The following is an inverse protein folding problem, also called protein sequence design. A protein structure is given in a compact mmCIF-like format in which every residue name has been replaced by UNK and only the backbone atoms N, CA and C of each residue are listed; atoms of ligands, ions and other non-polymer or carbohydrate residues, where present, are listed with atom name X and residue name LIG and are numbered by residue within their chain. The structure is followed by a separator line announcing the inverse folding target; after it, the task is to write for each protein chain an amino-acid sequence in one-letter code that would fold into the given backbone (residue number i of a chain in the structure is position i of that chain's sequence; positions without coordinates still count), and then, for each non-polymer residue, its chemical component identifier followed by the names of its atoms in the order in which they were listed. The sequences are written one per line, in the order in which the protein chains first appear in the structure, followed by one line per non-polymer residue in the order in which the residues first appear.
data_IF_783845432509
#
_entry.id   IF_783845432509
#
_cell.length_a   1.000
_cell.length_b   1.000
_cell.length_c   1.000
_cell.angle_alpha   90.00
_cell.angle_beta   90.00
_cell.angle_gamma   90.00
#
_symmetry.space_group_name_H-M   'P 1'
#
loop_
_entity.id
_entity.type
_entity.pdbx_description
1 polymer ?
#
# COMPACT_ATOMS: atom_id res chain seq x y z
N UNK A 1 26.73 -40.49 -75.00
CA UNK A 1 24.96 -40.14 -75.41
C UNK A 1 24.39 -38.97 -73.91
N UNK A 2 24.79 -37.68 -74.45
CA UNK A 2 23.94 -37.26 -75.65
C UNK A 2 22.69 -36.62 -74.59
N UNK A 3 21.96 -35.33 -74.77
CA UNK A 3 22.93 -33.94 -75.46
C UNK A 3 21.71 -33.09 -74.77
N UNK A 4 22.86 -31.97 -74.33
CA UNK A 4 21.92 -30.52 -74.66
C UNK A 4 21.09 -29.63 -75.63
N UNK A 5 20.18 -28.97 -75.98
CA UNK A 5 20.71 -27.70 -75.14
C UNK A 5 19.08 -27.17 -74.64
N UNK A 6 19.04 -26.01 -74.19
CA UNK A 6 19.50 -24.60 -73.98
C UNK A 6 18.26 -24.11 -74.88
N UNK A 7 17.77 -22.46 -74.02
CA UNK A 7 17.39 -21.81 -74.13
C UNK A 7 16.70 -20.70 -73.75
N UNK A 8 17.55 -19.47 -72.63
CA UNK A 8 17.91 -18.02 -73.11
C UNK A 8 16.55 -17.42 -73.32
N UNK A 9 16.54 -16.16 -72.20
CA UNK A 9 16.37 -14.88 -72.62
C UNK A 9 16.61 -14.04 -71.40
N UNK A 10 17.32 -13.82 -70.96
CA UNK A 10 17.69 -12.32 -70.58
C UNK A 10 16.93 -11.16 -70.77
N UNK A 11 16.77 -10.63 -70.44
CA UNK A 11 16.84 -8.75 -70.28
C UNK A 11 16.53 -8.01 -68.68
N UNK A 12 17.60 -6.99 -68.66
CA UNK A 12 17.94 -5.97 -67.53
C UNK A 12 16.91 -4.91 -67.78
N UNK A 13 16.86 -3.63 -67.05
CA UNK A 13 16.78 -2.13 -66.50
C UNK A 13 15.58 -2.17 -65.53
N UNK A 14 16.23 -2.29 -64.39
CA UNK A 14 17.17 -0.30 -63.88
C UNK A 14 16.02 0.56 -64.01
N UNK A 15 16.21 1.42 -62.55
CA UNK A 15 15.65 2.97 -61.99
C UNK A 15 14.63 3.57 -62.19
N UNK A 16 14.05 3.58 -61.27
CA UNK A 16 14.19 5.22 -60.32
C UNK A 16 13.21 6.34 -60.45
N UNK A 17 12.79 6.74 -59.09
CA UNK A 17 11.86 7.56 -58.59
C UNK A 17 10.63 7.08 -57.96
N UNK A 18 10.12 7.82 -57.05
CA UNK A 18 10.30 8.98 -55.82
C UNK A 18 8.78 9.83 -55.89
N UNK A 19 9.23 10.23 -54.29
CA UNK A 19 8.22 11.13 -54.24
C UNK A 19 6.87 10.57 -53.88
N UNK A 20 5.42 10.72 -52.82
CA UNK A 20 5.30 11.85 -51.27
C UNK A 20 4.11 11.03 -51.16
N UNK A 21 4.02 10.88 -50.15
CA UNK A 21 2.65 11.04 -49.52
C UNK A 21 3.05 10.94 -47.77
N UNK A 22 3.82 12.43 -47.06
CA UNK A 22 3.20 12.77 -46.45
C UNK A 22 1.52 13.36 -45.81
N UNK A 23 1.17 13.03 -44.73
CA UNK A 23 0.67 13.58 -44.10
C UNK A 23 -1.24 12.74 -43.32
N UNK A 24 -0.31 12.56 -42.34
CA UNK A 24 -1.96 12.58 -40.94
C UNK A 24 -1.17 11.77 -39.72
N UNK A 25 -0.51 12.53 -39.12
CA UNK A 25 -0.58 12.01 -37.38
C UNK A 25 -0.32 13.43 -36.97
N UNK A 26 -1.11 14.37 -36.42
CA UNK A 26 -1.14 15.03 -35.60
C UNK A 26 -2.24 14.89 -34.37
N UNK A 27 -2.16 14.10 -33.64
CA UNK A 27 -2.80 14.30 -32.38
C UNK A 27 -2.74 13.41 -31.30
N UNK A 28 -1.68 13.37 -30.67
CA UNK A 28 -0.51 13.25 -29.89
C UNK A 28 -0.26 13.64 -28.83
N UNK A 29 0.02 15.13 -28.94
CA UNK A 29 0.75 16.42 -27.91
C UNK A 29 -0.14 16.77 -26.60
N UNK A 30 -1.38 17.05 -26.50
CA UNK A 30 -2.41 17.72 -25.76
C UNK A 30 -2.73 16.88 -24.85
N UNK A 31 -2.08 15.10 -24.61
CA UNK A 31 -2.58 14.50 -23.36
C UNK A 31 -1.73 14.45 -22.01
N UNK A 32 -0.40 14.94 -22.66
CA UNK A 32 0.83 14.91 -21.67
C UNK A 32 0.44 16.51 -20.58
N UNK A 33 -0.04 17.09 -21.25
CA UNK A 33 -0.11 19.00 -20.53
C UNK A 33 -1.58 18.27 -19.52
N UNK A 34 -2.65 17.58 -20.37
CA UNK A 34 -3.38 17.34 -19.55
C UNK A 34 -3.45 16.37 -18.28
N UNK A 35 -2.29 15.24 -18.38
CA UNK A 35 -2.30 14.81 -17.16
C UNK A 35 -1.59 15.10 -15.91
N UNK A 36 -0.05 16.13 -16.34
CA UNK A 36 0.16 17.68 -15.59
C UNK A 36 -0.91 18.51 -15.05
N UNK A 37 -1.50 18.80 -15.75
CA UNK A 37 -2.37 19.49 -15.15
C UNK A 37 -3.83 18.65 -13.77
N UNK A 38 -4.10 17.61 -14.17
CA UNK A 38 -5.01 17.03 -13.17
C UNK A 38 -4.22 16.29 -11.69
N UNK A 39 -2.85 16.04 -11.96
CA UNK A 39 -1.83 16.01 -11.26
C UNK A 39 -1.55 16.82 -10.00
N UNK A 40 -1.20 18.15 -11.01
CA UNK A 40 -0.96 19.09 -9.62
C UNK A 40 -1.99 19.64 -8.99
N UNK A 41 -3.53 19.54 -9.65
CA UNK A 41 -4.54 20.03 -8.96
C UNK A 41 -4.90 18.91 -7.77
N UNK A 42 -4.48 17.34 -8.20
CA UNK A 42 -5.07 16.46 -7.10
C UNK A 42 -3.58 16.90 -5.84
N UNK A 43 -2.49 17.13 -6.14
CA UNK A 43 -1.39 17.69 -5.23
C UNK A 43 -2.02 18.67 -4.23
N UNK A 44 -2.81 19.59 -5.27
CA UNK A 44 -3.25 20.90 -4.32
C UNK A 44 -4.26 20.58 -3.74
N UNK A 45 -4.85 19.35 -3.45
CA UNK A 45 -6.14 18.74 -2.61
C UNK A 45 -5.48 17.76 -1.64
N UNK A 46 -4.31 17.51 -1.57
CA UNK A 46 -3.73 16.94 -0.27
C UNK A 46 -3.19 17.63 0.75
N UNK A 47 -3.11 19.41 0.50
CA UNK A 47 -2.99 20.05 1.46
C UNK A 47 -3.96 20.05 2.92
N UNK A 48 -3.27 19.38 4.06
CA UNK A 48 -4.43 19.97 5.04
C UNK A 48 -4.56 21.52 5.11
N UNK A 49 -5.76 21.88 5.03
CA UNK A 49 -6.49 23.09 5.08
C UNK A 49 -6.48 23.13 6.58
N UNK A 50 -5.65 24.23 7.30
CA UNK A 50 -5.79 24.35 8.69
C UNK A 50 -6.99 25.01 8.72
N UNK A 51 -8.07 24.86 8.82
CA UNK A 51 -9.83 25.25 9.04
C UNK A 51 -9.18 26.25 10.83
N UNK A 52 -9.52 27.50 11.30
CA UNK A 52 -9.17 27.81 12.54
C UNK A 52 -10.41 26.86 13.20
N UNK A 53 -10.39 26.56 14.17
CA UNK A 53 -11.60 25.80 15.09
C UNK A 53 -12.19 27.04 15.78
N UNK A 54 -13.63 28.11 15.56
CA UNK A 54 -14.21 28.77 15.81
C UNK A 54 -14.98 28.03 17.19
N UNK A 55 -14.46 28.81 18.37
CA UNK A 55 -15.55 28.38 19.58
C UNK A 55 -16.25 29.46 19.54
N UNK A 56 -17.56 29.74 19.49
CA UNK A 56 -18.75 30.11 20.59
C UNK A 56 -20.20 29.67 19.70
N UNK A 57 -21.25 29.15 20.28
CA UNK A 57 -22.49 29.81 20.76
C UNK A 57 -23.58 28.91 20.85
N UNK A 58 -24.62 28.84 21.86
CA UNK A 58 -25.17 27.96 22.30
C UNK A 58 -26.51 28.55 21.08
N UNK A 59 -27.01 27.13 21.40
CA UNK A 59 -28.92 27.37 20.72
C UNK A 59 -29.74 26.50 21.38
N UNK A 60 -30.22 26.46 22.20
CA UNK A 60 -31.39 25.09 22.57
C UNK A 60 -32.67 24.74 21.60
N UNK A 61 -32.76 23.65 21.50
CA UNK A 61 -34.22 22.92 21.68
C UNK A 61 -34.20 21.16 21.76
N UNK A 62 -34.82 20.73 22.60
CA UNK A 62 -35.16 19.51 22.05
C UNK A 62 -36.58 19.56 22.12
N UNK A 63 -37.31 18.83 21.44
CA UNK A 63 -38.21 17.48 22.46
C UNK A 63 -38.13 16.03 21.93
N UNK A 64 -37.96 15.51 23.02
CA UNK A 64 -38.51 13.96 23.14
C UNK A 64 -40.23 13.58 22.70
N UNK A 65 -40.25 12.47 22.94
CA UNK A 65 -40.38 10.94 21.67
C UNK A 65 -41.83 10.44 21.59
N UNK A 66 -41.26 9.68 20.65
CA UNK A 66 -42.67 8.82 20.55
C UNK A 66 -42.81 7.31 20.68
N UNK A 67 -42.80 6.41 21.31
CA UNK A 67 -42.86 4.96 21.90
C UNK A 67 -44.12 4.33 20.71
N UNK A 68 -43.13 2.84 20.29
CA UNK A 68 -44.75 2.28 20.00
C UNK A 68 -43.59 0.84 20.04
N UNK A 69 -43.80 0.03 20.71
CA UNK A 69 -43.66 -1.64 20.63
C UNK A 69 -45.23 -2.51 20.88
N UNK A 70 -45.74 -3.40 20.97
CA UNK A 70 -45.33 -4.66 19.86
C UNK A 70 -46.44 -5.05 19.85
N UNK A 71 -46.70 -6.90 19.44
CA UNK A 71 -46.27 -7.60 20.36
C UNK A 71 -45.31 -9.46 19.33
N UNK A 72 -44.81 -9.93 19.74
CA UNK A 72 -44.97 -10.84 20.20
C UNK A 72 -45.25 -12.02 19.48
N UNK A 73 -44.51 -13.14 19.45
CA UNK A 73 -44.66 -14.88 19.71
C UNK A 73 -44.17 -15.60 18.30
N UNK A 74 -43.24 -16.43 17.98
CA UNK A 74 -43.32 -17.55 18.54
C UNK A 74 -41.94 -18.64 18.54
N UNK A 75 -42.18 -19.54 19.37
CA UNK A 75 -40.86 -19.89 19.84
C UNK A 75 -40.36 -21.64 18.91
N UNK A 76 -39.26 -22.06 19.08
CA UNK A 76 -38.85 -23.42 19.16
C UNK A 76 -37.55 -23.70 18.32
N UNK A 77 -36.26 -24.03 18.76
CA UNK A 77 -35.92 -24.62 20.17
C UNK A 77 -34.71 -26.10 19.57
N UNK A 78 -33.67 -25.85 20.60
CA UNK A 78 -33.36 -26.99 20.79
C UNK A 78 -32.04 -27.27 19.63
N UNK A 79 -30.60 -27.17 19.65
CA UNK A 79 -29.19 -27.98 19.66
C UNK A 79 -28.13 -27.71 20.22
N UNK A 80 -27.62 -27.51 21.59
CA UNK A 80 -26.20 -27.03 22.03
C UNK A 80 -25.83 -28.14 22.35
N UNK A 81 -24.65 -28.72 21.79
CA UNK A 81 -23.86 -30.17 21.85
C UNK A 81 -22.64 -29.57 22.65
N UNK A 82 -22.21 -30.33 23.90
CA UNK A 82 -21.23 -30.67 24.59
C UNK A 82 -19.96 -30.09 23.94
N UNK A 83 -18.93 -29.82 24.44
CA UNK A 83 -17.24 -29.99 24.10
C UNK A 83 -16.63 -29.42 25.39
N UNK A 84 -16.44 -30.17 26.30
CA UNK A 84 -15.61 -29.85 27.38
C UNK A 84 -14.11 -29.51 27.09
N UNK A 85 -13.71 -28.29 27.58
CA UNK A 85 -12.39 -28.14 28.26
C UNK A 85 -12.05 -28.08 29.43
N UNK A 86 -10.92 -28.75 30.22
CA UNK A 86 -10.53 -28.84 31.50
C UNK A 86 -9.88 -27.80 32.16
N UNK A 87 -9.88 -27.38 33.07
CA UNK A 87 -9.31 -26.59 33.47
C UNK A 87 -9.02 -27.11 34.94
N UNK A 88 -7.43 -27.46 35.26
CA UNK A 88 -7.37 -28.01 36.96
C UNK A 88 -7.43 -26.66 37.91
N UNK A 89 -8.21 -26.47 38.80
CA UNK A 89 -7.68 -25.90 40.27
C UNK A 89 -6.60 -26.25 40.55
N UNK A 90 -5.79 -25.28 41.48
CA UNK A 90 -5.38 -25.10 42.76
C UNK A 90 -5.96 -24.29 43.70
N UNK A 91 -6.76 -24.58 44.92
CA UNK A 91 -7.54 -24.21 45.71
C UNK A 91 -7.05 -24.84 46.85
N UNK A 92 -6.30 -24.33 47.60
CA UNK A 92 -7.03 -24.33 49.33
C UNK A 92 -5.87 -22.96 49.78
N UNK A 93 -6.94 -22.88 51.43
CA UNK A 93 -7.96 -22.84 51.75
C UNK A 93 -8.33 -21.92 52.88
N UNK A 94 -9.05 -21.30 53.63
CA UNK A 94 -9.73 -21.04 54.59
C UNK A 94 -8.39 -19.73 55.91
N UNK A 95 -9.27 -19.21 56.43
CA UNK A 95 -10.15 -18.90 57.32
C UNK A 95 -10.53 -17.47 58.08
N UNK A 96 -11.61 -17.09 57.72
CA UNK A 96 -12.50 -15.80 59.12
C UNK A 96 -11.99 -15.93 60.36
N UNK A 97 -11.78 -15.01 60.86
CA UNK A 97 -12.51 -14.80 61.98
C UNK A 97 -13.06 -12.88 61.78
N UNK A 98 -14.24 -12.98 62.59
CA UNK A 98 -15.23 -11.90 63.01
C UNK A 98 -15.24 -11.03 64.45
N UNK A 99 -14.91 -10.04 64.42
CA UNK A 99 -15.79 -9.61 65.69
C UNK A 99 -15.62 -7.34 65.37
N UNK A 100 -16.60 -6.69 65.72
CA UNK A 100 -17.02 -5.88 65.98
C UNK A 100 -16.07 -5.02 66.51
N UNK A 101 -16.68 -3.54 66.50
CA UNK A 101 -17.67 -2.99 66.13
C UNK A 101 -17.82 -1.19 66.92
N UNK A 102 -18.92 -0.65 66.64
CA UNK A 102 -18.75 0.68 67.48
C UNK A 102 -18.14 1.90 66.64
N UNK A 103 -19.19 2.78 66.40
CA UNK A 103 -19.24 4.13 66.25
C UNK A 103 -18.09 5.41 67.15
N UNK A 104 -17.84 6.24 66.54
CA UNK A 104 -18.30 7.41 66.95
C UNK A 104 -17.05 9.01 66.26
N UNK A 105 -17.98 9.97 65.56
CA UNK A 105 -17.10 10.82 65.50
C UNK A 105 -16.03 11.88 65.88
N UNK A 106 -15.49 12.91 65.02
CA UNK A 106 -15.22 13.64 65.51
C UNK A 106 -13.60 14.09 65.83
N UNK A 107 -12.53 14.61 65.37
CA UNK A 107 -11.81 15.58 65.43
C UNK A 107 -10.41 15.66 64.75
N UNK A 108 -11.14 17.75 63.56
CA UNK A 108 -9.67 18.04 63.07
C UNK A 108 -8.18 18.10 63.81
N UNK A 109 -7.49 17.66 63.47
CA UNK A 109 -5.56 18.02 64.01
C UNK A 109 -4.43 17.74 63.20
N UNK A 110 -4.45 19.24 62.66
CA UNK A 110 -3.15 19.15 61.75
C UNK A 110 -1.99 18.17 62.17
N UNK A 111 -1.57 17.83 61.16
CA UNK A 111 0.36 17.31 61.23
C UNK A 111 0.74 17.88 60.13
N UNK A 112 1.73 18.62 60.03
CA UNK A 112 3.17 19.04 59.45
C UNK A 112 3.47 18.00 59.48
N UNK A 113 4.36 17.29 58.64
CA UNK A 113 5.53 16.87 58.90
C UNK A 113 7.15 18.07 58.64
N UNK A 114 8.07 17.85 59.62
CA UNK A 114 8.78 18.61 59.98
C UNK A 114 9.93 17.61 58.83
N UNK A 115 10.45 18.94 57.58
CA UNK A 115 11.42 18.55 56.60
C UNK A 115 12.78 19.03 57.25
N UNK A 116 13.40 17.94 58.02
CA UNK A 116 14.75 18.38 58.50
C UNK A 116 15.42 19.05 57.12
N UNK A 117 16.09 20.17 57.64
CA UNK A 117 17.08 21.34 56.80
C UNK A 117 18.34 21.04 55.95
N UNK A 118 18.74 19.75 56.43
CA UNK A 118 20.07 19.21 55.81
C UNK A 118 20.07 19.13 54.24
N UNK A 119 18.74 18.63 53.65
CA UNK A 119 18.72 18.44 52.34
C UNK A 119 18.89 19.61 51.55
N UNK A 120 18.09 20.46 52.15
CA UNK A 120 18.00 21.96 51.37
C UNK A 120 18.89 22.19 50.37
N UNK A 121 20.30 22.45 50.96
CA UNK A 121 21.24 22.93 50.93
C UNK A 121 21.95 22.27 49.41
N UNK A 122 21.96 21.03 49.87
CA UNK A 122 22.16 19.98 49.05
C UNK A 122 21.56 20.21 47.42
N UNK A 123 20.38 19.83 47.62
CA UNK A 123 19.60 20.20 46.76
C UNK A 123 19.88 21.65 45.67
N UNK A 124 20.25 22.54 46.47
CA UNK A 124 20.37 24.08 46.09
C UNK A 124 21.71 23.94 45.04
N UNK A 125 22.76 23.16 45.66
CA UNK A 125 24.08 23.00 45.41
C UNK A 125 23.67 22.52 43.54
N UNK A 126 23.05 21.59 44.02
CA UNK A 126 23.03 20.46 42.29
C UNK A 126 22.43 20.99 41.55
N UNK A 127 20.98 21.85 41.68
CA UNK A 127 20.42 22.72 40.70
C UNK A 127 21.13 23.67 40.28
N UNK A 128 22.24 24.51 40.79
CA UNK A 128 23.03 25.28 40.26
C UNK A 128 24.03 25.21 40.07
N UNK A 129 24.49 23.68 39.90
CA UNK A 129 25.53 23.12 38.97
C UNK A 129 24.96 22.53 37.84
N UNK A 130 23.30 22.38 37.85
CA UNK A 130 23.18 21.39 36.99
C UNK A 130 22.77 22.81 35.94
N UNK A 131 22.42 23.91 36.36
CA UNK A 131 22.32 25.24 35.64
C UNK A 131 23.72 26.00 34.56
N UNK A 132 24.67 25.79 35.58
CA UNK A 132 26.17 26.31 35.37
C UNK A 132 26.63 25.18 34.10
N UNK A 133 26.18 24.19 34.06
CA UNK A 133 26.53 23.33 32.93
C UNK A 133 25.45 23.28 31.91
N UNK A 134 24.76 23.56 31.87
CA UNK A 134 23.58 23.90 31.22
C UNK A 134 23.98 25.73 30.07
N UNK A 135 24.31 26.28 31.04
CA UNK A 135 24.65 27.51 30.54
C UNK A 135 26.42 27.62 29.79
N UNK A 136 27.13 26.69 30.79
CA UNK A 136 28.40 26.90 29.99
C UNK A 136 28.80 26.17 28.58
N UNK A 137 27.42 25.05 28.12
CA UNK A 137 27.52 24.85 26.73
C UNK A 137 26.74 25.96 25.98
N UNK A 138 27.70 26.80 25.43
CA UNK A 138 27.50 27.52 24.38
C UNK A 138 27.91 26.56 23.30
N UNK A 139 26.96 25.70 22.69
CA UNK A 139 26.51 25.07 21.51
C UNK A 139 26.80 26.53 20.82
N UNK A 140 27.36 26.66 20.13
CA UNK A 140 27.68 27.46 19.13
C UNK A 140 27.13 26.26 18.56
N UNK A 141 25.62 26.17 18.31
CA UNK A 141 25.19 25.30 17.38
C UNK A 141 24.65 25.78 15.63
N UNK A 142 26.16 25.22 14.79
CA UNK A 142 25.50 26.51 13.36
C UNK A 142 23.91 26.42 13.37
N UNK A 143 23.14 27.63 13.35
CA UNK A 143 21.95 27.76 12.56
C UNK A 143 22.13 27.69 11.12
N UNK A 144 22.33 26.36 10.49
CA UNK A 144 22.79 25.68 9.59
C UNK A 144 21.46 25.84 8.70
N UNK A 145 21.26 27.27 8.55
CA UNK A 145 20.26 27.73 7.39
C UNK A 145 19.53 26.33 7.45
N UNK A 146 17.78 26.64 7.52
CA UNK A 146 16.57 25.93 7.31
C UNK A 146 16.67 26.09 5.77
N UNK A 147 17.02 27.26 5.26
CA UNK A 147 16.64 27.29 4.24
C UNK A 147 17.78 26.16 3.32
N UNK A 148 18.56 26.13 3.75
CA UNK A 148 19.72 24.55 2.87
C UNK A 148 18.66 23.60 2.65
N UNK A 149 18.08 23.31 4.15
CA UNK A 149 17.55 22.03 4.00
C UNK A 149 16.01 21.85 2.92
N UNK A 150 15.33 22.96 3.15
CA UNK A 150 14.14 23.05 2.28
C UNK A 150 14.32 23.11 1.09
N UNK A 151 15.17 23.70 0.20
CA UNK A 151 16.23 23.62 -0.91
C UNK A 151 16.30 22.39 -1.71
N UNK A 152 17.10 21.74 -0.53
CA UNK A 152 17.48 20.24 -1.08
C UNK A 152 16.53 19.47 -1.08
N UNK A 153 15.33 19.32 -0.23
CA UNK A 153 13.91 18.54 -0.10
C UNK A 153 13.29 18.83 -1.50
N UNK A 154 13.44 20.30 -1.69
CA UNK A 154 12.06 20.89 -3.37
C UNK A 154 13.17 20.36 -4.62
N UNK A 155 14.63 20.32 -4.52
CA UNK A 155 14.82 20.20 -5.74
C UNK A 155 15.25 18.45 -5.54
N UNK A 156 15.08 18.22 -4.97
CA UNK A 156 14.97 16.28 -4.94
C UNK A 156 13.72 15.75 -5.51
N UNK A 157 12.44 16.27 -4.44
CA UNK A 157 10.98 16.14 -4.71
C UNK A 157 10.73 16.54 -6.29
N UNK A 158 10.91 17.30 -7.09
CA UNK A 158 11.10 18.19 -8.31
C UNK A 158 11.73 17.09 -9.47
N UNK A 159 13.28 16.56 -8.87
CA UNK A 159 13.93 15.58 -9.73
C UNK A 159 12.60 14.45 -9.77
N UNK A 160 12.69 13.76 -8.81
CA UNK A 160 11.89 12.61 -8.58
C UNK A 160 10.31 12.50 -9.33
N UNK A 161 9.82 13.70 -9.15
CA UNK A 161 8.41 13.95 -9.91
C UNK A 161 8.78 13.86 -11.23
N UNK A 162 9.81 14.69 -12.10
CA UNK A 162 10.28 14.84 -13.23
C UNK A 162 10.68 13.16 -13.89
N UNK A 163 11.71 12.45 -13.20
CA UNK A 163 12.10 11.02 -13.42
C UNK A 163 10.63 10.17 -13.45
N UNK A 164 9.93 10.17 -12.81
CA UNK A 164 8.70 9.66 -12.75
C UNK A 164 7.62 9.50 -13.59
N UNK A 165 7.57 11.00 -14.38
CA UNK A 165 7.00 11.15 -15.08
C UNK A 165 7.81 10.67 -17.01
N UNK A 166 8.67 10.81 -16.84
CA UNK A 166 9.36 10.08 -17.81
C UNK A 166 9.45 8.78 -18.09
N UNK A 167 9.49 7.95 -16.69
CA UNK A 167 9.18 6.68 -17.08
C UNK A 167 7.88 6.10 -17.38
N UNK A 168 6.73 6.96 -16.89
CA UNK A 168 5.32 6.78 -17.21
C UNK A 168 5.50 7.09 -18.72
N UNK A 169 5.49 8.22 -19.03
CA UNK A 169 5.53 8.44 -20.75
C UNK A 169 6.34 7.16 -21.53
N UNK A 170 7.42 6.58 -20.99
CA UNK A 170 8.02 5.28 -21.77
C UNK A 170 6.71 4.41 -21.49
N UNK A 171 6.30 4.28 -20.68
CA UNK A 171 5.45 3.05 -20.42
C UNK A 171 4.09 3.29 -21.52
N UNK A 172 3.60 4.29 -21.47
CA UNK A 172 2.56 4.80 -22.15
C UNK A 172 2.47 4.68 -23.50
N UNK A 173 3.99 4.91 -24.24
CA UNK A 173 4.16 4.45 -25.55
C UNK A 173 4.46 3.00 -25.92
N UNK A 174 5.22 2.02 -24.50
CA UNK A 174 4.44 0.69 -25.19
C UNK A 174 3.73 0.13 -24.78
N UNK A 175 2.73 0.71 -24.23
CA UNK A 175 1.16 0.17 -23.67
C UNK A 175 0.18 1.01 -24.23
N UNK A 176 -0.41 1.45 -25.48
CA UNK A 176 -0.82 2.60 -25.67
C UNK A 176 -2.36 2.45 -25.54
N UNK A 177 -2.80 1.20 -25.71
CA UNK A 177 -4.44 1.08 -25.39
C UNK A 177 -5.02 1.25 -24.14
N UNK A 178 -4.01 1.45 -22.88
CA UNK A 178 -4.45 1.99 -21.50
C UNK A 178 -5.05 2.80 -21.40
N UNK A 179 -6.13 2.92 -20.72
CA UNK A 179 -6.64 4.38 -20.00
C UNK A 179 -5.88 4.92 -19.55
N UNK A 180 -6.22 6.59 -19.73
CA UNK A 180 -5.43 7.47 -18.99
C UNK A 180 -5.26 7.50 -17.46
N UNK A 181 -6.59 6.99 -16.47
CA UNK A 181 -6.85 6.63 -15.14
C UNK A 181 -5.11 5.64 -14.99
N UNK A 182 -5.27 4.63 -15.54
CA UNK A 182 -4.41 3.85 -15.51
C UNK A 182 -2.39 4.48 -15.22
N UNK A 183 -2.43 5.53 -16.02
CA UNK A 183 -1.03 6.35 -15.98
C UNK A 183 -0.90 7.07 -14.73
N UNK A 184 -2.29 7.93 -14.76
CA UNK A 184 -2.52 8.60 -13.57
C UNK A 184 -2.19 7.70 -11.89
N UNK A 185 -2.84 6.67 -11.95
CA UNK A 185 -2.66 5.74 -10.86
C UNK A 185 -1.34 5.64 -10.41
N UNK A 186 -0.75 5.10 -11.88
CA UNK A 186 1.24 4.66 -11.35
C UNK A 186 1.60 6.01 -10.97
N UNK A 187 1.39 7.19 -11.75
CA UNK A 187 2.24 8.57 -11.25
C UNK A 187 2.30 8.82 -9.86
N UNK A 188 0.75 8.21 -9.45
CA UNK A 188 0.84 8.87 -8.08
C UNK A 188 0.78 7.89 -7.33
N UNK A 189 1.13 6.22 -7.51
CA UNK A 189 1.60 5.41 -7.04
C UNK A 189 3.42 5.42 -6.42
N UNK A 190 3.97 6.23 -7.78
CA UNK A 190 5.20 6.47 -7.98
C UNK A 190 6.01 7.73 -7.17
N UNK A 191 4.75 9.01 -6.93
CA UNK A 191 4.86 10.05 -6.55
C UNK A 191 5.16 9.43 -4.73
N UNK A 192 3.87 9.54 -4.45
CA UNK A 192 3.97 8.63 -3.18
C UNK A 192 5.02 8.05 -1.84
N UNK A 193 5.59 7.33 -3.19
CA UNK A 193 6.81 6.57 -2.54
C UNK A 193 8.28 7.15 -2.71
N UNK A 194 8.42 8.50 -3.16
CA UNK A 194 9.73 8.99 -4.24
C UNK A 194 9.71 10.21 -2.08
N UNK A 195 8.64 10.06 -1.37
CA UNK A 195 8.55 11.13 -0.33
C UNK A 195 9.32 10.48 0.38
N UNK A 196 10.21 11.56 1.96
CA UNK A 196 11.15 11.27 2.68
C UNK A 196 11.46 9.69 3.60
N UNK A 197 9.71 10.30 3.70
CA UNK A 197 9.27 8.88 4.67
C UNK A 197 8.08 8.81 4.55
N UNK A 198 7.56 8.34 3.62
CA UNK A 198 6.06 7.94 3.30
C UNK A 198 5.48 7.07 4.31
N UNK A 199 4.05 7.75 4.65
CA UNK A 199 3.64 7.09 5.39
C UNK A 199 2.73 5.41 5.29
N UNK A 200 3.09 5.28 4.18
CA UNK A 200 2.19 3.76 3.68
C UNK A 200 2.92 3.76 2.54
N UNK A 201 3.24 2.12 1.93
CA UNK A 201 3.19 1.30 0.63
C UNK A 201 2.28 2.47 -0.24
N UNK A 202 2.50 2.55 -1.98
CA UNK A 202 1.20 2.40 -2.73
C UNK A 202 1.32 0.85 -3.03
N UNK A 203 -0.27 0.58 -2.93
CA UNK A 203 -0.76 -0.31 -2.72
C UNK A 203 -1.33 -0.28 -4.71
N UNK A 204 -1.64 -1.06 -5.25
CA UNK A 204 -2.05 -1.13 -6.94
C UNK A 204 -2.85 -2.61 -6.78
N UNK A 205 -4.12 -2.58 -7.12
CA UNK A 205 -4.43 -3.62 -7.52
C UNK A 205 -4.80 -3.78 -9.55
N UNK A 206 -4.17 -4.64 -10.02
CA UNK A 206 -3.92 -4.78 -11.45
C UNK A 206 -5.44 -5.97 -12.28
N UNK A 207 -6.48 -5.90 -12.29
CA UNK A 207 -8.03 -6.84 -12.55
C UNK A 207 -7.42 -6.42 -14.38
N UNK A 208 -7.75 -8.21 -14.69
CA UNK A 208 -7.95 -7.92 -16.13
C UNK A 208 -8.49 -9.54 -16.21
N UNK A 209 -9.10 -9.51 -17.44
CA UNK A 209 -9.73 -10.85 -17.92
C UNK A 209 -8.30 -11.96 -18.20
N UNK A 210 -8.53 -12.99 -19.13
CA UNK A 210 -7.22 -13.73 -19.65
C UNK A 210 -6.93 -13.48 -20.57
N UNK A 211 -7.69 -12.30 -21.57
CA UNK A 211 -7.36 -11.93 -22.91
C UNK A 211 -6.29 -10.66 -23.02
N UNK A 212 -6.24 -10.19 -21.29
CA UNK A 212 -5.00 -9.24 -21.08
C UNK A 212 -3.84 -9.45 -19.94
N UNK A 213 -4.27 -10.67 -19.66
CA UNK A 213 -3.56 -11.32 -18.54
C UNK A 213 -2.01 -11.11 -18.90
N UNK A 214 -1.43 -11.60 -20.22
CA UNK A 214 0.06 -11.14 -20.32
C UNK A 214 0.03 -9.82 -20.47
N UNK A 215 -0.77 -9.32 -21.04
CA UNK A 215 -0.29 -7.03 -20.80
C UNK A 215 -0.34 -7.08 -19.14
N UNK A 216 -0.70 -7.47 -18.35
CA UNK A 216 -1.38 -7.34 -17.26
C UNK A 216 0.04 -7.77 -16.16
N UNK A 217 0.56 -9.02 -16.45
CA UNK A 217 2.10 -9.49 -16.34
C UNK A 217 3.35 -8.23 -16.45
N UNK A 218 3.46 -7.99 -18.28
CA UNK A 218 4.56 -7.12 -18.71
C UNK A 218 3.98 -5.67 -17.98
N UNK A 219 2.93 -4.84 -17.60
CA UNK A 219 3.11 -4.38 -17.12
C UNK A 219 3.52 -3.80 -15.45
N UNK A 220 3.27 -5.03 -14.71
CA UNK A 220 3.61 -5.15 -14.04
C UNK A 220 4.79 -5.04 -13.90
N UNK A 221 5.34 -6.01 -14.01
CA UNK A 221 6.61 -6.27 -14.20
C UNK A 221 7.27 -4.80 -14.71
N UNK A 222 7.02 -4.19 -15.91
CA UNK A 222 7.89 -2.71 -16.02
C UNK A 222 7.23 -1.72 -14.97
N UNK A 223 6.42 -1.81 -14.55
CA UNK A 223 6.81 -0.66 -12.99
C UNK A 223 6.99 -1.32 -12.01
N UNK A 224 7.40 -2.26 -11.40
CA UNK A 224 8.29 -2.51 -10.09
C UNK A 224 9.40 -2.11 -10.75
N UNK A 225 9.98 -2.67 -12.14
CA UNK A 225 11.29 -2.30 -12.49
C UNK A 225 11.86 -1.03 -12.56
N UNK A 226 10.77 0.13 -12.94
CA UNK A 226 10.56 1.33 -12.71
C UNK A 226 10.67 2.08 -11.16
N UNK A 227 9.29 1.38 -10.65
CA UNK A 227 9.86 1.68 -9.33
C UNK A 227 11.02 1.64 -8.63
N UNK A 228 11.79 0.84 -8.86
CA UNK A 228 13.24 0.41 -8.48
C UNK A 228 13.99 1.40 -8.99
N UNK A 229 13.94 1.71 -10.15
CA UNK A 229 15.01 2.33 -10.75
C UNK A 229 14.81 3.50 -10.40
N UNK A 230 13.68 4.11 -9.94
CA UNK A 230 13.39 5.66 -9.53
C UNK A 230 14.12 5.98 -8.02
N UNK A 231 13.63 4.86 -7.10
CA UNK A 231 14.16 5.08 -5.77
C UNK A 231 15.33 4.58 -5.79
N UNK A 232 16.32 3.57 -6.76
CA UNK A 232 17.82 3.21 -6.10
C UNK A 232 18.95 4.08 -7.08
N UNK A 233 18.06 5.19 -7.99
CA UNK A 233 19.09 6.14 -8.31
C UNK A 233 19.56 7.03 -7.70
N UNK A 234 19.36 7.13 -5.84
CA UNK A 234 19.82 7.59 -4.68
C UNK A 234 21.17 6.91 -4.21
N UNK A 235 21.30 5.68 -4.05
CA UNK A 235 22.46 5.17 -3.96
C UNK A 235 22.21 3.59 -4.17
N UNK A 236 23.89 3.21 -5.23
CA UNK A 236 24.28 2.19 -5.32
C UNK A 236 24.29 1.50 -7.19
N UNK A 237 25.09 1.18 -7.94
CA UNK A 237 25.58 1.00 -8.83
C UNK A 237 24.96 -0.91 -9.35
N UNK A 238 24.05 -1.28 -9.53
CA UNK A 238 23.89 -2.61 -10.40
C UNK A 238 23.06 -3.36 -9.26
N UNK A 239 21.53 -3.29 -8.61
CA UNK A 239 20.98 -4.33 -8.56
C UNK A 239 20.44 -4.74 -9.89
N UNK A 240 20.64 -6.22 -9.92
CA UNK A 240 19.88 -6.61 -10.62
C UNK A 240 18.70 -7.34 -9.68
N UNK A 241 17.58 -6.68 -10.45
CA UNK A 241 16.12 -6.89 -10.24
C UNK A 241 15.39 -7.72 -10.67
N UNK A 242 16.16 -9.25 -10.45
CA UNK A 242 15.19 -10.59 -10.93
C UNK A 242 14.76 -10.74 -9.64
N UNK A 243 13.52 -11.20 -9.98
CA UNK A 243 12.93 -11.93 -8.65
C UNK A 243 11.76 -11.02 -7.76
N UNK A 244 11.36 -10.02 -8.46
CA UNK A 244 10.48 -9.24 -8.07
C UNK A 244 9.42 -9.59 -7.80
N UNK A 245 8.31 -10.49 -8.17
CA UNK A 245 7.06 -11.17 -8.62
C UNK A 245 7.40 -12.96 -7.79
N UNK A 246 6.37 -12.53 -6.74
CA UNK A 246 5.94 -13.79 -5.64
C UNK A 246 4.75 -14.56 -6.94
N UNK A 247 4.81 -15.83 -7.30
CA UNK A 247 4.39 -16.46 -7.80
C UNK A 247 3.42 -17.67 -7.07
N UNK A 248 2.50 -16.65 -7.01
CA UNK A 248 1.36 -17.42 -6.17
C UNK A 248 0.72 -18.00 -6.29
N UNK A 249 0.40 -18.76 -7.54
CA UNK A 249 -0.32 -20.01 -8.32
C UNK A 249 0.87 -21.69 -8.51
N UNK A 250 1.99 -21.21 -8.26
CA UNK A 250 3.44 -22.09 -8.17
C UNK A 250 3.06 -22.65 -6.65
N UNK A 251 2.90 -21.47 -5.71
CA UNK A 251 2.88 -22.07 -3.94
C UNK A 251 1.67 -22.69 -4.08
N UNK A 252 0.36 -22.04 -4.51
CA UNK A 252 -1.03 -22.42 -4.33
C UNK A 252 -1.01 -24.13 -4.65
N UNK A 253 -0.69 -24.30 -5.44
CA UNK A 253 -0.20 -25.75 -6.33
C UNK A 253 0.51 -26.54 -5.69
N UNK A 254 1.77 -26.00 -5.31
CA UNK A 254 2.39 -27.02 -4.36
C UNK A 254 2.40 -27.67 -2.84
N UNK A 255 1.63 -26.45 -2.41
CA UNK A 255 1.59 -26.41 -0.90
C UNK A 255 -0.10 -26.49 -0.51
N UNK A 256 -0.18 -27.82 0.17
CA UNK A 256 -2.09 -27.66 0.62
C UNK A 256 -2.38 -26.91 1.50
N UNK A 257 -1.48 -26.71 2.58
CA UNK A 257 -2.09 -26.24 3.88
C UNK A 257 -1.64 -24.39 3.67
N UNK A 258 -2.86 -23.91 4.14
CA UNK A 258 -2.98 -22.64 4.56
C UNK A 258 -2.07 -21.58 5.12
N UNK A 259 -1.57 -22.08 6.52
CA UNK A 259 -0.69 -21.84 7.12
C UNK A 259 0.90 -21.89 6.39
N UNK A 260 0.63 -22.95 5.70
CA UNK A 260 2.41 -23.33 4.94
C UNK A 260 2.36 -22.38 3.86
N UNK A 261 1.19 -21.86 2.88
CA UNK A 261 0.93 -21.12 2.10
C UNK A 261 0.95 -19.80 2.46
N UNK A 262 0.55 -19.13 3.60
CA UNK A 262 0.87 -18.07 4.65
C UNK A 262 1.96 -17.86 5.11
N UNK A 263 2.83 -18.72 5.64
CA UNK A 263 4.25 -18.61 5.73
C UNK A 263 4.81 -18.65 4.03
N UNK A 264 4.69 -19.33 3.05
CA UNK A 264 5.73 -19.26 2.29
C UNK A 264 5.73 -17.73 1.15
N UNK A 265 4.36 -17.31 1.52
CA UNK A 265 4.28 -16.51 1.17
C UNK A 265 4.86 -15.09 1.77
N UNK A 266 4.57 -15.09 3.24
CA UNK A 266 5.02 -13.76 4.05
C UNK A 266 6.54 -13.74 3.89
N UNK A 267 7.44 -15.45 3.80
CA UNK A 267 8.93 -15.05 3.66
C UNK A 267 9.19 -14.87 1.91
N UNK A 268 8.27 -14.97 1.08
CA UNK A 268 8.74 -14.40 -0.36
C UNK A 268 8.84 -12.78 -0.60
N UNK A 269 7.20 -12.26 0.13
CA UNK A 269 7.18 -11.00 0.21
C UNK A 269 7.76 -10.11 0.88
N UNK A 270 8.59 -10.85 1.94
CA UNK A 270 9.66 -9.97 2.89
C UNK A 270 10.68 -10.08 2.07
N UNK A 271 11.25 -10.88 1.52
CA UNK A 271 12.42 -11.15 1.35
C UNK A 271 13.20 -10.14 0.09
N UNK A 272 11.60 -10.03 -1.21
CA UNK A 272 11.85 -9.30 -2.05
C UNK A 272 11.89 -7.98 -1.03
N UNK A 273 10.66 -7.35 -0.38
CA UNK A 273 10.96 -5.87 -0.35
C UNK A 273 12.39 -5.70 0.88
N UNK A 274 12.59 -6.72 1.43
CA UNK A 274 14.11 -6.37 1.86
C UNK A 274 14.61 -6.05 0.91
N UNK A 275 14.97 -6.10 -0.33
CA UNK A 275 16.04 -5.89 -1.07
C UNK A 275 15.50 -4.91 -2.45
N UNK A 276 13.98 -5.06 -2.36
CA UNK A 276 13.65 -4.00 -3.51
C UNK A 276 12.83 -3.04 -2.85
N UNK A 277 12.41 -2.26 -3.90
CA UNK A 277 11.03 -1.39 -3.14
C UNK A 277 9.81 -1.41 -4.03
N UNK A 278 9.85 -2.66 -4.58
CA UNK A 278 8.09 -3.36 -5.31
C UNK A 278 8.25 -4.54 -5.24
N UNK A 279 6.96 -5.16 -4.86
CA UNK A 279 6.46 -6.87 -5.00
C UNK A 279 5.58 -6.66 -5.76
N UNK A 280 5.28 -8.23 -6.91
CA UNK A 280 4.55 -8.02 -7.65
C UNK A 280 3.92 -9.68 -7.04
N UNK A 281 2.15 -9.61 -6.34
CA UNK A 281 1.80 -10.57 -6.00
C UNK A 281 0.66 -10.40 -6.90
N UNK A 282 0.71 -12.02 -6.58
CA UNK A 282 -0.82 -12.48 -7.56
C UNK A 282 -0.84 -13.98 -8.19
N UNK A 283 -1.84 -14.38 -9.10
CA UNK A 283 -3.50 -13.71 -8.75
C UNK A 283 -3.85 -14.02 -7.23
N UNK A 284 -4.50 -12.80 -6.67
CA UNK A 284 -5.33 -12.75 -5.92
C UNK A 284 -6.18 -14.06 -5.28
N UNK A 285 -7.14 -14.13 -6.32
CA UNK A 285 -8.24 -15.37 -6.63
C UNK A 285 -7.84 -16.47 -6.46
N UNK A 286 -6.31 -17.24 -5.84
CA UNK A 286 -5.69 -17.86 -5.92
C UNK A 286 -5.66 -18.17 -4.43
N UNK A 287 -5.02 -16.79 -3.60
CA UNK A 287 -4.92 -16.97 -2.36
C UNK A 287 -5.73 -17.80 -1.60
N UNK A 288 -5.48 -18.80 -0.79
CA UNK A 288 -6.52 -18.79 0.01
C UNK A 288 -7.01 -18.44 1.32
N UNK A 289 -8.30 -17.94 1.76
CA UNK A 289 -8.56 -17.08 2.90
C UNK A 289 -7.63 -16.17 3.64
N UNK A 290 -7.06 -17.94 4.43
CA UNK A 290 -6.61 -17.69 5.76
C UNK A 290 -4.94 -17.27 5.53
N UNK A 291 -4.40 -17.11 4.22
CA UNK A 291 -3.55 -16.50 3.94
C UNK A 291 -3.45 -15.29 3.50
N UNK A 292 -4.52 -14.96 2.83
CA UNK A 292 -5.12 -13.47 2.79
C UNK A 292 -4.57 -12.40 3.69
N UNK A 293 -4.94 -12.94 5.04
CA UNK A 293 -4.83 -12.09 5.98
C UNK A 293 -3.42 -11.50 6.14
N UNK A 294 -2.19 -12.34 5.60
CA UNK A 294 -1.11 -11.29 5.32
C UNK A 294 -0.83 -9.99 5.36
N UNK A 295 -1.82 -9.86 4.15
CA UNK A 295 -2.04 -8.80 2.83
C UNK A 295 -2.45 -7.15 4.04
N UNK A 296 -3.29 -7.90 4.99
CA UNK A 296 -3.27 -6.56 5.84
C UNK A 296 -2.20 -5.82 6.63
N UNK A 297 -1.30 -7.09 7.05
CA UNK A 297 -0.19 -6.40 7.57
C UNK A 297 0.80 -5.62 6.39
N UNK A 298 1.20 -6.15 5.32
CA UNK A 298 1.63 -5.36 4.19
C UNK A 298 1.11 -4.36 3.56
N UNK A 299 -0.44 -4.38 3.69
CA UNK A 299 -0.64 -3.67 2.84
C UNK A 299 -1.80 -1.99 3.99
N UNK A 300 -0.76 -2.11 5.18
CA UNK A 300 -1.57 -1.03 6.04
C UNK A 300 -1.11 0.01 5.87
N UNK A 301 -2.31 0.94 6.17
CA UNK A 301 -1.54 2.36 5.97
C UNK A 301 -1.29 2.94 7.27
N UNK A 302 -0.83 2.15 8.06
CA UNK A 302 0.12 2.47 9.90
C UNK A 302 1.37 1.94 9.88
N UNK A 303 0.82 0.60 9.73
CA UNK A 303 1.81 -0.67 10.10
C UNK A 303 2.85 -1.45 9.14
N UNK A 304 2.23 -1.20 7.76
CA UNK A 304 3.38 -1.62 7.12
C UNK A 304 4.90 -1.65 7.30
N UNK A 305 5.06 -3.00 7.53
CA UNK A 305 7.00 -3.08 7.35
C UNK A 305 7.78 -2.15 6.31
N UNK A 306 6.99 -2.10 5.51
CA UNK A 306 7.77 -1.50 4.26
C UNK A 306 7.05 -0.67 3.55
N UNK A 307 7.37 0.84 4.42
CA UNK A 307 6.67 1.98 3.65
C UNK A 307 6.81 2.38 1.87
N UNK A 308 7.89 2.87 2.34
CA UNK A 308 8.74 3.09 0.83
C UNK A 308 9.08 2.04 -0.01
N UNK A 309 7.78 1.48 -0.45
CA UNK A 309 7.10 0.86 -1.40
C UNK A 309 5.97 0.90 -2.67
N UNK A 310 6.22 0.00 -3.43
CA UNK A 310 4.80 -0.06 -4.16
C UNK A 310 4.74 -1.35 -4.25
N UNK A 311 3.25 -2.35 -3.98
CA UNK A 311 2.94 -3.17 -4.11
C UNK A 311 2.16 -3.76 -5.25
N UNK A 312 2.10 -4.13 -5.85
CA UNK A 312 1.64 -4.65 -7.23
C UNK A 312 0.40 -6.06 -7.17
N UNK A 313 -0.45 -6.17 -7.18
CA UNK A 313 -1.45 -7.22 -6.81
C UNK A 313 -1.99 -7.12 -8.15
N UNK A 314 -2.11 -8.87 -8.47
CA UNK A 314 -3.47 -9.20 -9.72
C UNK A 314 -3.86 -9.77 -9.25
N UNK A 315 -4.90 -9.73 -9.98
CA UNK A 315 -6.10 -10.62 -9.89
C UNK A 315 -6.88 -10.87 -11.48
N UNK A 316 -7.23 -11.84 -11.96
CA UNK A 316 -8.20 -12.37 -13.27
C UNK A 316 -8.98 -12.84 -12.58
N UNK A 317 -10.20 -12.54 -13.88
CA UNK A 317 -11.61 -13.21 -14.06
C UNK A 317 -11.64 -13.60 -15.47
N UNK A 318 -12.47 -14.41 -15.60
CA UNK A 318 -13.13 -14.97 -16.64
C UNK A 318 -14.23 -14.92 -17.18
N UNK A 319 -15.57 -14.92 -16.50
CA UNK A 319 -16.73 -15.01 -17.23
C UNK A 319 -17.48 -13.56 -16.68
N UNK A 320 -17.26 -12.85 -15.79
CA UNK A 320 -17.74 -11.87 -14.85
C UNK A 320 -16.06 -10.57 -14.95
N UNK A 321 -15.71 -10.42 -15.92
CA UNK A 321 -14.97 -9.12 -15.43
C UNK A 321 -15.34 -8.24 -14.88
N UNK A 322 -15.13 -7.84 -13.66
CA UNK A 322 -15.51 -6.82 -13.09
C UNK A 322 -15.35 -5.05 -13.72
N UNK A 323 -16.17 -4.52 -13.59
CA UNK A 323 -16.30 -3.34 -14.33
C UNK A 323 -15.50 -2.34 -13.91
N UNK A 324 -15.70 -2.18 -12.90
CA UNK A 324 -15.36 -0.51 -11.42
C UNK A 324 -15.09 -1.50 -10.57
N UNK A 325 -13.90 -0.91 -9.33
CA UNK A 325 -13.94 -1.02 -8.25
C UNK A 325 -14.74 -2.10 -6.88
N UNK A 326 -15.77 -1.41 -6.85
CA UNK A 326 -16.76 -1.93 -6.38
C UNK A 326 -17.07 -3.44 -6.45
N UNK A 327 -17.19 -3.71 -8.06
CA UNK A 327 -17.34 -5.00 -8.36
C UNK A 327 -16.04 -6.23 -8.02
N UNK A 328 -14.85 -5.34 -7.97
CA UNK A 328 -13.67 -5.99 -7.69
C UNK A 328 -13.92 -6.16 -6.18
N UNK A 329 -14.66 -5.20 -5.48
CA UNK A 329 -14.78 -5.33 -3.53
C UNK A 329 -15.38 -6.88 -3.68
N UNK A 330 -16.45 -6.49 -4.19
CA UNK A 330 -17.70 -7.78 -4.12
C UNK A 330 -17.17 -9.06 -4.44
N UNK A 331 -15.88 -9.42 -5.38
CA UNK A 331 -15.83 -10.95 -5.78
C UNK A 331 -14.70 -11.03 -4.58
N UNK A 332 -13.23 -10.41 -3.94
CA UNK A 332 -12.58 -10.53 -3.18
C UNK A 332 -13.67 -10.61 -1.71
N UNK A 333 -14.65 -9.99 -1.59
CA UNK A 333 -15.34 -10.22 -0.55
C UNK A 333 -16.00 -11.34 -0.62
N UNK A 334 -16.49 -12.19 -1.57
CA UNK A 334 -17.07 -13.53 -2.12
C UNK A 334 -15.96 -14.32 -1.36
N UNK A 335 -14.83 -14.44 -2.66
CA UNK A 335 -13.96 -15.18 -1.70
C UNK A 335 -13.22 -15.50 -0.55
N UNK A 336 -13.36 -14.32 0.33
CA UNK A 336 -12.91 -14.53 1.59
C UNK A 336 -14.23 -14.68 2.74
N UNK A 337 -15.12 -14.23 2.14
CA UNK A 337 -16.24 -13.60 3.71
C UNK A 337 -16.52 -15.30 4.39
N UNK A 338 -16.72 -16.41 3.21
CA UNK A 338 -17.48 -17.69 3.70
C UNK A 338 -16.31 -18.23 5.00
N UNK A 339 -14.90 -17.82 4.92
CA UNK A 339 -13.96 -18.29 5.85
C UNK A 339 -13.33 -17.09 7.08
N UNK A 340 -13.46 -16.43 6.50
CA UNK A 340 -12.90 -15.28 7.40
C UNK A 340 -14.25 -14.32 7.92
N UNK A 341 -15.18 -14.33 7.50
CA UNK A 341 -16.42 -13.68 7.77
C UNK A 341 -15.81 -12.44 7.69
N UNK A 342 -17.17 -11.78 7.81
CA UNK A 342 -17.36 -10.04 6.97
C UNK A 342 -16.47 -9.05 7.50
N UNK A 343 -16.41 -8.84 8.46
CA UNK A 343 -15.10 -8.16 9.49
C UNK A 343 -13.99 -7.91 8.87
N UNK A 344 -13.40 -9.05 8.83
CA UNK A 344 -12.10 -9.23 8.51
C UNK A 344 -11.89 -9.80 6.38
N UNK A 345 -12.88 -10.19 6.26
CA UNK A 345 -12.92 -10.04 4.97
C UNK A 345 -12.60 -8.39 4.06
N UNK A 346 -13.74 -7.40 4.82
CA UNK A 346 -13.69 -5.84 4.44
C UNK A 346 -12.18 -5.33 5.04
N UNK A 347 -11.89 -5.88 5.83
CA UNK A 347 -10.35 -4.93 6.48
C UNK A 347 -9.75 -5.22 5.58
N UNK A 348 -9.29 -6.41 5.15
CA UNK A 348 -8.15 -6.66 3.98
C UNK A 348 -8.64 -6.33 2.46
N UNK A 349 -9.84 -6.25 2.26
CA UNK A 349 -10.09 -6.07 0.95
C UNK A 349 -9.91 -3.77 0.82
N UNK A 350 -10.66 -3.22 1.57
CA UNK A 350 -10.05 -2.24 1.80
C UNK A 350 -8.83 -1.56 1.60
N UNK A 351 -8.04 -2.35 2.00
CA UNK A 351 -6.46 -2.08 1.82
C UNK A 351 -6.23 -2.54 0.75
N UNK A 352 -6.65 -3.41 -0.10
CA UNK A 352 -5.92 -4.18 -1.24
C UNK A 352 -6.78 -3.47 -2.55
N UNK A 353 -7.84 -3.29 -2.60
CA UNK A 353 -8.29 -2.97 -3.46
C UNK A 353 -8.55 -1.32 -3.60
N UNK A 354 -7.74 -0.35 -2.89
CA UNK A 354 -7.67 1.19 -2.36
C UNK A 354 -7.61 1.85 -3.96
N UNK A 355 -6.78 1.16 -4.81
CA UNK A 355 -6.44 1.55 -5.99
C UNK A 355 -6.45 0.31 -7.13
N UNK A 356 -7.72 0.37 -7.65
CA UNK A 356 -7.97 -0.47 -8.88
C UNK A 356 -7.86 0.21 -10.25
N UNK A 357 -7.03 -1.00 -11.08
CA UNK A 357 -6.29 -0.62 -11.89
C UNK A 357 -6.78 -1.49 -13.31
N UNK A 358 -7.85 -1.42 -13.93
CA UNK A 358 -7.93 -2.37 -15.09
C UNK A 358 -7.28 -2.07 -16.25
N UNK A 359 -6.73 -3.15 -16.77
CA UNK A 359 -5.56 -3.62 -17.76
C UNK A 359 -6.14 -4.03 -18.70
N UNK A 360 -6.07 -3.54 -20.24
CA UNK A 360 -6.56 -3.53 -21.42
C UNK A 360 -5.77 -4.50 -22.05
N UNK A 361 -6.35 -5.43 -23.65
CA UNK A 361 -5.43 -6.34 -23.98
C UNK A 361 -4.56 -5.31 -25.09
N UNK A 362 -3.08 -5.72 -25.14
CA UNK A 362 -2.11 -5.31 -25.96
C UNK A 362 -1.67 -5.99 -26.83
N UNK A 363 -1.79 -5.90 -28.65
CA UNK A 363 -1.54 -6.32 -29.57
C UNK A 363 -0.47 -7.02 -29.25
N UNK A 364 0.20 -8.42 -30.25
CA UNK A 364 1.16 -8.96 -30.11
C UNK A 364 2.60 -8.86 -30.45
N UNK A 365 2.76 -7.13 -30.78
CA UNK A 365 3.52 -6.53 -30.94
C UNK A 365 4.63 -5.80 -29.43
N UNK A 366 4.12 -6.02 -28.47
CA UNK A 366 4.66 -5.47 -27.10
C UNK A 366 5.93 -6.46 -26.88
N UNK A 367 6.57 -5.82 -26.57
CA UNK A 367 8.06 -6.36 -26.66
C UNK A 367 7.88 -7.53 -25.42
N UNK A 368 8.64 -8.63 -25.68
CA UNK A 368 8.23 -9.58 -24.82
C UNK A 368 9.79 -9.59 -23.64
N UNK A 369 9.31 -9.15 -22.43
CA UNK A 369 10.35 -9.04 -21.31
C UNK A 369 11.01 -10.90 -21.39
N UNK A 370 11.91 -11.14 -21.60
CA UNK A 370 12.79 -12.17 -21.98
C UNK A 370 13.90 -12.45 -20.79
N UNK A 371 13.38 -11.88 -19.82
CA UNK A 371 13.45 -12.19 -18.57
C UNK A 371 12.70 -12.94 -17.38
N UNK A 372 13.35 -14.69 -18.08
CA UNK A 372 12.38 -16.26 -17.09
C UNK A 372 12.88 -17.00 -17.87
N UNK A 373 14.11 -17.45 -18.34
CA UNK A 373 14.77 -18.40 -18.88
C UNK A 373 16.15 -18.47 -18.62
N UNK A 374 16.64 -18.66 -17.35
CA UNK A 374 18.04 -19.44 -17.17
C UNK A 374 17.42 -20.01 -15.82
#
# INVERSE_FOLDING_TARGET
MEVNPAQDSEITSDSSKQSADEDAISGQSDSTDEITQIFEEKLKLNEPSLVPVDLNSNGNNSPAPNDSSPPQNNASSINAVTLSATIESQGQQTTNVRQEGNQAQSKSQKYLPQLNCTNSLVFLTIVTLLAICLGSIKVDFPLSSYDGWNNKISTSLNTFSHQAMELIDEMQKTFPFQKKGTWISFLSALNSVTEEEPSQPAVLLFVSGNAAMRTMQNIAQTLAINTNKLLHTTNSAKANFQGVTVKVDEITDLLRQDDTIKQELDEQIYSILSQSFSVILGPLEKIPPQAALLLHGYCDNFMAPFKKSVIILTATFDYEIPRNSKEVEQKLHSLWDPTLGIDKSASIVSRVANNVVFIEPETDSTPRNEIGRA
#
